data_IF_062419270723
#
_entry.id   IF_062419270723
#
_cell.length_a   1.000
_cell.length_b   1.000
_cell.length_c   1.000
_cell.angle_alpha   90.00
_cell.angle_beta   90.00
_cell.angle_gamma   90.00
#
_symmetry.space_group_name_H-M   'P 1'
#
loop_
_entity.id
_entity.type
_entity.pdbx_description
1 polymer ?
#
# COMPACT_ATOMS: atom_id res chain seq x y z
N UNK A 1 -2.74 17.56 3.61
CA UNK A 1 -2.99 17.00 2.18
C UNK A 1 -3.85 15.69 2.63
N UNK A 2 -5.03 15.76 2.02
CA UNK A 2 -6.15 14.80 2.09
C UNK A 2 -5.99 13.78 1.03
N UNK A 3 -6.68 12.54 1.60
CA UNK A 3 -6.86 11.22 0.80
C UNK A 3 -8.26 11.81 -0.10
N UNK A 4 -8.05 11.64 -1.37
CA UNK A 4 -9.28 11.92 -2.17
C UNK A 4 -10.05 10.55 -2.82
N UNK A 5 -9.29 9.95 -3.30
CA UNK A 5 -9.74 8.86 -3.69
C UNK A 5 -8.30 7.35 -3.20
N UNK A 6 -8.95 6.35 -3.48
CA UNK A 6 -8.15 5.08 -3.00
C UNK A 6 -8.34 3.73 -4.47
N UNK A 7 -7.88 3.48 -5.34
CA UNK A 7 -8.09 2.08 -6.04
C UNK A 7 -7.69 1.10 -5.64
N UNK A 8 -8.40 -0.16 -5.11
CA UNK A 8 -8.27 -1.54 -4.85
C UNK A 8 -7.65 -2.42 -5.99
N UNK A 9 -6.78 -2.89 -6.04
CA UNK A 9 -6.19 -3.94 -7.38
C UNK A 9 -6.08 -5.47 -6.39
N UNK A 10 -7.34 -6.04 -6.40
CA UNK A 10 -6.75 -7.58 -5.62
C UNK A 10 -5.71 -7.83 -6.47
N UNK A 11 -4.91 -8.89 -5.57
CA UNK A 11 -3.83 -9.62 -6.66
C UNK A 11 -3.54 -10.70 -5.61
N UNK A 12 -3.85 -12.22 -5.93
CA UNK A 12 -3.43 -13.80 -6.00
C UNK A 12 -2.39 -13.97 -6.47
N UNK A 13 -0.94 -14.11 -6.18
CA UNK A 13 -0.14 -14.75 -6.91
C UNK A 13 0.30 -16.47 -7.75
N UNK A 14 -1.14 -16.88 -6.86
CA UNK A 14 -1.23 -17.94 -7.07
C UNK A 14 0.45 -18.94 -6.25
N UNK A 15 0.78 -18.62 -6.31
CA UNK A 15 2.40 -18.54 -5.67
C UNK A 15 1.91 -18.97 -3.80
N UNK A 16 2.18 -20.28 -2.95
CA UNK A 16 2.20 -20.91 -2.04
C UNK A 16 3.05 -19.90 -1.23
N UNK A 17 2.65 -18.76 -0.04
CA UNK A 17 3.25 -18.27 0.90
C UNK A 17 3.37 -17.32 0.31
N UNK A 18 2.81 -16.18 -0.33
CA UNK A 18 2.61 -15.03 -1.40
C UNK A 18 1.72 -14.17 0.37
N UNK A 19 2.39 -13.26 0.51
CA UNK A 19 1.89 -12.42 1.52
C UNK A 19 1.23 -11.18 0.79
N UNK A 20 1.09 -11.04 -0.19
CA UNK A 20 0.56 -9.57 -1.26
C UNK A 20 -0.55 -10.18 -1.81
N UNK A 21 -1.43 -9.18 -0.88
CA UNK A 21 -3.46 -9.34 -1.44
C UNK A 21 -3.95 -8.32 -2.16
N UNK A 22 -2.99 -7.18 -2.25
CA UNK A 22 -3.75 -5.90 -3.36
C UNK A 22 -2.76 -5.11 -3.54
N UNK A 23 -2.51 -4.36 -5.01
CA UNK A 23 -2.13 -3.01 -5.01
C UNK A 23 -3.08 -2.29 -4.24
N UNK A 24 -2.88 -0.67 -4.07
CA UNK A 24 -3.52 0.27 -4.27
C UNK A 24 -2.78 1.39 -4.70
N UNK A 25 -3.84 2.43 -5.13
CA UNK A 25 -3.13 3.70 -5.97
C UNK A 25 -3.84 4.81 -4.82
N UNK A 26 -3.33 5.63 -4.83
CA UNK A 26 -3.82 6.98 -3.84
C UNK A 26 -3.33 8.13 -4.20
N UNK A 27 -4.59 9.16 -4.74
CA UNK A 27 -4.92 10.01 -5.14
C UNK A 27 -5.19 11.48 -3.62
N UNK A 28 -4.08 12.37 -4.09
CA UNK A 28 -4.12 13.28 -2.82
C UNK A 28 -4.27 14.58 -3.05
N UNK A 29 -5.66 15.04 -2.76
CA UNK A 29 -6.26 16.29 -2.89
C UNK A 29 -6.42 16.66 -4.95
N UNK A 30 -6.93 15.48 -4.97
CA UNK A 30 -6.97 15.66 -6.68
C UNK A 30 -5.96 15.81 -7.66
N UNK A 31 -4.62 16.10 -6.68
CA UNK A 31 -2.94 17.17 -7.41
C UNK A 31 -1.81 16.00 -7.99
N UNK A 32 -2.22 14.95 -6.98
CA UNK A 32 -0.95 13.76 -6.91
C UNK A 32 -1.85 12.33 -6.87
N UNK A 33 -1.23 11.57 -7.65
CA UNK A 33 -1.29 10.29 -8.13
C UNK A 33 -0.01 9.55 -7.39
N UNK A 34 -0.25 8.39 -6.59
CA UNK A 34 0.77 7.78 -6.17
C UNK A 34 0.52 6.28 -6.04
N UNK A 35 1.24 5.93 -6.83
CA UNK A 35 1.17 4.24 -6.72
C UNK A 35 1.69 3.29 -6.40
N UNK A 36 1.30 2.06 -6.78
CA UNK A 36 2.20 0.89 -6.12
C UNK A 36 2.32 0.68 -4.26
N UNK A 37 1.15 1.32 -3.69
CA UNK A 37 1.50 0.99 -2.21
C UNK A 37 1.12 -0.85 -2.37
N UNK A 38 0.93 -1.82 -1.34
CA UNK A 38 0.73 -2.86 -1.32
C UNK A 38 0.24 -3.54 0.12
N UNK A 39 -1.26 -4.30 -0.23
CA UNK A 39 -1.96 -4.44 0.70
C UNK A 39 -1.13 -6.05 1.30
N UNK A 40 -0.53 -6.16 2.62
CA UNK A 40 0.31 -7.37 2.59
C UNK A 40 -0.38 -8.20 3.68
N UNK A 41 -0.09 -9.37 4.01
CA UNK A 41 -0.22 -9.96 5.41
C UNK A 41 0.46 -10.25 5.70
N UNK A 42 0.59 -11.04 7.16
CA UNK A 42 1.67 -11.52 7.98
C UNK A 42 1.29 -12.82 8.31
N UNK A 43 2.35 -13.28 8.89
CA UNK A 43 2.61 -14.96 9.18
C UNK A 43 1.03 -15.15 10.60
N UNK A 44 1.00 -14.15 10.94
CA UNK A 44 0.15 -13.76 12.35
C UNK A 44 -1.05 -13.80 11.67
N UNK A 45 -1.66 -13.09 10.89
CA UNK A 45 -3.28 -13.42 10.18
C UNK A 45 -3.32 -11.88 10.29
N UNK A 46 -2.41 -10.81 10.56
CA UNK A 46 -2.69 -9.83 10.76
C UNK A 46 -2.45 -9.09 9.26
N UNK A 47 -3.06 -7.39 8.66
CA UNK A 47 -2.55 -7.48 7.20
C UNK A 47 -1.91 -5.53 7.53
N UNK A 48 -0.96 -5.63 6.92
CA UNK A 48 -0.33 -3.68 6.98
C UNK A 48 -0.18 -3.77 5.15
N UNK A 49 -0.19 -2.45 5.11
CA UNK A 49 0.09 -1.65 4.04
C UNK A 49 1.92 -1.46 3.61
N UNK A 50 2.40 -1.85 2.91
CA UNK A 50 3.47 -1.50 2.13
C UNK A 50 3.76 -0.32 1.58
N UNK A 51 4.64 0.44 1.50
CA UNK A 51 4.81 1.86 0.52
C UNK A 51 5.63 1.65 -0.99
N UNK A 52 5.10 2.34 -1.57
CA UNK A 52 5.78 1.64 -3.59
C UNK A 52 7.29 2.03 -3.08
N UNK A 53 8.05 0.70 -3.74
CA UNK A 53 9.05 0.36 -3.42
C UNK A 53 9.66 -0.52 -4.86
N UNK A 54 10.87 -0.34 -5.13
CA UNK A 54 11.29 -0.62 -5.94
C UNK A 54 13.11 -1.58 -5.93
N UNK A 55 13.36 -2.48 -6.56
CA UNK A 55 14.43 -2.83 -6.21
C UNK A 55 15.71 -2.48 -7.24
N UNK A 56 16.81 -2.24 -5.95
CA UNK A 56 17.75 -1.49 -6.86
C UNK A 56 18.87 -2.56 -7.21
N UNK A 57 19.94 -1.69 -7.42
CA UNK A 57 21.00 -2.78 -8.13
C UNK A 57 21.61 -3.63 -6.86
N UNK A 58 21.52 -2.86 -5.83
CA UNK A 58 22.25 -3.84 -4.80
C UNK A 58 21.41 -5.16 -4.28
N UNK A 59 20.45 -5.11 -5.01
CA UNK A 59 19.22 -6.30 -4.34
C UNK A 59 18.10 -6.05 -3.54
N UNK A 60 18.25 -4.53 -2.81
CA UNK A 60 17.89 -4.24 -1.86
C UNK A 60 16.24 -3.65 -2.18
N UNK A 61 14.69 -3.74 -1.43
CA UNK A 61 14.49 -2.66 -2.33
C UNK A 61 13.87 -1.60 -1.45
N UNK A 62 13.54 -0.15 -2.12
CA UNK A 62 14.10 1.06 -1.23
C UNK A 62 12.50 1.40 -1.53
N UNK A 63 11.80 2.30 -0.49
CA UNK A 63 11.03 3.12 -0.58
C UNK A 63 11.17 4.26 -1.51
N UNK A 64 10.09 4.84 -2.63
CA UNK A 64 10.28 5.24 -3.85
C UNK A 64 9.40 6.69 -3.00
N UNK A 65 8.37 6.85 -2.03
CA UNK A 65 8.18 7.66 -1.53
C UNK A 65 8.15 7.75 0.37
N UNK A 66 8.60 9.03 0.24
CA UNK A 66 8.70 9.02 1.75
C UNK A 66 7.42 9.98 2.37
N UNK A 67 6.78 9.57 3.41
CA UNK A 67 6.39 10.99 4.12
C UNK A 67 6.64 11.24 5.48
N UNK A 68 6.53 12.28 5.53
CA UNK A 68 7.53 12.96 6.74
C UNK A 68 6.62 12.96 7.87
N UNK A 69 5.44 12.77 7.90
CA UNK A 69 4.26 12.92 8.95
C UNK A 69 3.91 11.88 9.21
N UNK A 70 4.31 11.43 10.71
CA UNK A 70 3.51 10.17 11.18
C UNK A 70 1.93 9.95 11.59
N UNK A 71 1.57 10.73 11.44
CA UNK A 71 0.25 10.91 11.27
C UNK A 71 -0.87 10.91 9.80
N UNK A 72 -0.08 11.37 8.61
CA UNK A 72 -0.60 10.71 7.61
C UNK A 72 -0.16 9.54 7.20
N UNK A 73 0.75 9.06 7.56
CA UNK A 73 1.79 7.79 7.53
C UNK A 73 0.52 6.93 8.19
N UNK A 74 -0.32 7.32 9.58
CA UNK A 74 -0.84 6.22 10.02
C UNK A 74 -2.51 6.10 9.54
N UNK A 75 -2.94 7.78 8.57
CA UNK A 75 -4.03 8.07 8.28
C UNK A 75 -4.16 7.30 6.88
N UNK A 76 -3.15 7.61 6.41
CA UNK A 76 -2.63 6.72 5.02
C UNK A 76 -3.15 5.09 5.10
N UNK A 77 -2.54 4.11 6.39
CA UNK A 77 -2.57 2.94 6.03
C UNK A 77 -4.11 2.76 6.45
N UNK A 78 -4.34 3.59 7.39
CA UNK A 78 -6.01 2.59 8.18
C UNK A 78 -6.85 2.91 6.75
N UNK A 79 -6.40 3.96 6.12
CA UNK A 79 -7.40 4.39 4.89
C UNK A 79 -7.43 3.08 4.11
N UNK A 80 -6.10 2.90 2.97
CA UNK A 80 -5.93 1.86 2.16
C UNK A 80 -6.70 0.53 2.81
N UNK A 81 -6.21 0.19 4.08
CA UNK A 81 -6.73 -1.34 4.99
C UNK A 81 -8.42 -0.81 4.91
N UNK A 82 -8.90 0.12 5.45
CA UNK A 82 -10.96 0.45 5.13
C UNK A 82 -10.83 0.46 3.63
N UNK A 83 -10.57 0.81 2.98
CA UNK A 83 -10.66 0.60 1.42
C UNK A 83 -10.64 -1.27 1.02
N UNK A 84 -9.62 -1.51 1.28
CA UNK A 84 -9.39 -3.27 1.02
C UNK A 84 -10.43 -3.85 1.50
N UNK A 85 -10.66 -3.48 2.87
CA UNK A 85 -11.98 -4.33 3.85
C UNK A 85 -13.13 -3.88 3.14
N UNK A 86 -13.49 -2.98 2.33
CA UNK A 86 -14.96 -2.60 1.63
C UNK A 86 -15.12 -3.17 0.58
N UNK A 87 -13.44 -3.30 -0.13
CA UNK A 87 -13.48 -4.13 -1.72
C UNK A 87 -14.37 -5.38 -1.32
N UNK A 88 -13.15 -6.03 -0.43
CA UNK A 88 -13.59 -7.74 -0.22
C UNK A 88 -14.72 -8.08 0.04
#
# INVERSE_FOLDING_TARGET
>A
MNITEIKIYPFDTGEPGSFLRAYADVIFDQVLLVKGFRVMATHKGGLFVGFPSRKGKDGKYHDMVELKSESLQSHLRSAILSAYDTYS
#
